data_IF_029890973688
#
_entry.id   IF_029890973688
#
_cell.length_a   1.000
_cell.length_b   1.000
_cell.length_c   1.000
_cell.angle_alpha   90.00
_cell.angle_beta   90.00
_cell.angle_gamma   90.00
#
_symmetry.space_group_name_H-M   'P 1'
#
loop_
_entity.id
_entity.type
_entity.pdbx_description
1 polymer ?
#
# COMPACT_ATOMS: atom_id res chain seq x y z
N UNK A 1 -10.52 -2.66 -13.25
CA UNK A 1 -10.65 -1.04 -13.63
C UNK A 1 -8.88 -0.83 -12.82
N UNK A 2 -8.05 0.07 -13.75
CA UNK A 2 -6.88 0.36 -12.66
C UNK A 2 -6.73 1.79 -12.95
N UNK A 3 -6.68 2.10 -11.61
CA UNK A 3 -5.98 3.87 -11.10
C UNK A 3 -4.69 4.12 -10.72
N UNK A 4 -4.30 4.62 -11.66
CA UNK A 4 -2.67 4.87 -11.49
C UNK A 4 -2.37 6.49 -10.57
N UNK A 5 -1.86 6.91 -9.66
CA UNK A 5 -1.13 7.52 -9.25
C UNK A 5 0.63 7.80 -9.29
N UNK A 6 1.15 9.29 -10.14
CA UNK A 6 2.23 9.28 -9.93
C UNK A 6 2.84 8.22 -11.40
N UNK A 7 4.84 8.59 -11.02
CA UNK A 7 5.73 7.45 -12.12
C UNK A 7 4.98 6.13 -11.58
N UNK A 8 4.24 5.39 -11.97
CA UNK A 8 3.97 3.89 -11.91
C UNK A 8 4.54 3.04 -13.66
N UNK A 9 4.75 1.94 -12.94
CA UNK A 9 5.55 0.82 -14.03
C UNK A 9 4.34 0.55 -15.37
N UNK A 10 4.91 0.24 -16.48
CA UNK A 10 4.27 -0.49 -17.36
C UNK A 10 2.84 -1.10 -16.75
N UNK A 11 2.21 -1.60 -17.65
CA UNK A 11 0.70 -2.39 -17.79
C UNK A 11 0.94 -3.45 -18.36
N UNK A 12 1.30 -5.06 -18.51
CA UNK A 12 1.26 -5.87 -19.03
C UNK A 12 -0.72 -6.85 -19.35
N UNK A 13 -1.34 -6.30 -19.89
CA UNK A 13 -2.97 -7.04 -20.17
C UNK A 13 -3.25 -7.90 -21.46
N UNK A 14 -3.75 -8.63 -21.23
CA UNK A 14 -3.63 -9.49 -22.72
C UNK A 14 -5.34 -9.47 -22.96
N UNK A 15 -6.19 -8.72 -22.02
CA UNK A 15 -7.74 -7.88 -22.33
C UNK A 15 -7.93 -6.45 -21.97
N UNK A 16 -8.72 -6.21 -22.99
CA UNK A 16 -8.96 -4.65 -22.48
C UNK A 16 -9.17 -4.68 -21.03
N UNK A 17 -8.72 -3.37 -20.66
CA UNK A 17 -8.47 -2.83 -19.11
C UNK A 17 -8.82 -1.49 -19.34
N UNK A 18 -9.58 -1.41 -18.56
CA UNK A 18 -10.48 0.14 -18.38
C UNK A 18 -9.39 0.75 -17.17
N UNK A 19 -8.74 1.69 -17.64
CA UNK A 19 -7.49 2.71 -17.03
C UNK A 19 -8.32 3.90 -17.09
N UNK A 20 -8.42 4.46 -15.66
CA UNK A 20 -8.91 5.44 -15.27
C UNK A 20 -7.76 6.40 -14.66
N UNK A 21 -7.63 7.90 -14.47
CA UNK A 21 -6.80 8.73 -14.23
C UNK A 21 -7.20 9.66 -13.30
N UNK A 22 -8.55 9.86 -12.80
CA UNK A 22 -8.82 10.07 -11.58
C UNK A 22 -9.95 9.71 -10.54
N UNK A 23 -9.55 9.48 -9.14
CA UNK A 23 -10.49 9.05 -8.24
C UNK A 23 -11.75 9.39 -8.31
N UNK A 24 -12.50 10.27 -8.82
CA UNK A 24 -13.60 10.54 -9.48
C UNK A 24 -14.09 9.71 -10.63
N UNK A 25 -12.92 9.45 -11.54
CA UNK A 25 -13.93 8.67 -12.99
C UNK A 25 -13.85 7.27 -12.11
N UNK A 26 -12.99 6.78 -11.21
CA UNK A 26 -12.96 5.83 -10.50
C UNK A 26 -14.13 5.25 -10.01
N UNK A 27 -14.57 6.14 -9.33
CA UNK A 27 -15.69 5.88 -8.35
C UNK A 27 -16.93 5.26 -9.07
N UNK A 28 -17.37 6.70 -10.01
CA UNK A 28 -18.22 6.73 -10.81
C UNK A 28 -18.55 5.50 -11.61
N UNK A 29 -17.33 5.25 -12.52
CA UNK A 29 -17.38 3.96 -13.44
C UNK A 29 -17.88 2.34 -12.15
N UNK A 30 -16.98 2.62 -10.94
CA UNK A 30 -17.34 1.46 -10.07
C UNK A 30 -18.93 1.57 -9.62
N UNK A 31 -19.70 2.50 -9.54
CA UNK A 31 -20.71 2.19 -9.33
C UNK A 31 -21.60 2.06 -10.30
N UNK A 32 -21.22 2.23 -11.52
CA UNK A 32 -21.78 1.81 -13.01
C UNK A 32 -22.52 0.16 -13.08
N UNK A 33 -21.82 -0.48 -12.42
CA UNK A 33 -22.31 -2.06 -12.22
C UNK A 33 -21.55 -3.21 -12.47
N UNK A 34 -20.42 -2.39 -13.52
CA UNK A 34 -19.11 -3.64 -14.49
C UNK A 34 -18.07 -3.59 -13.68
N UNK A 35 -17.45 -3.19 -12.59
CA UNK A 35 -16.14 -3.39 -12.50
C UNK A 35 -16.05 -4.65 -10.82
N UNK A 36 -15.44 -5.89 -11.91
CA UNK A 36 -15.02 -6.99 -10.99
C UNK A 36 -14.07 -6.56 -10.10
N UNK A 37 -13.00 -5.74 -10.17
CA UNK A 37 -12.30 -5.37 -9.29
C UNK A 37 -11.41 -4.22 -9.56
N UNK A 38 -10.97 -3.68 -8.48
CA UNK A 38 -10.01 -2.13 -8.92
C UNK A 38 -8.79 -2.47 -8.54
N UNK A 39 -7.72 -1.75 -8.72
CA UNK A 39 -6.25 -2.20 -8.86
C UNK A 39 -5.54 -0.86 -8.70
N UNK A 40 -5.15 0.13 -7.38
CA UNK A 40 -5.01 1.26 -7.05
C UNK A 40 -3.10 0.98 -7.21
N UNK A 41 -2.86 1.52 -8.39
CA UNK A 41 -1.25 1.39 -8.36
C UNK A 41 -0.61 3.14 -7.45
N UNK A 42 -0.26 2.97 -6.45
CA UNK A 42 0.37 3.87 -5.60
C UNK A 42 1.88 3.87 -5.31
N UNK A 43 3.03 4.76 -6.32
CA UNK A 43 4.14 4.93 -5.59
C UNK A 43 4.48 5.41 -4.23
N UNK A 44 4.89 4.90 -3.46
CA UNK A 44 5.52 5.64 -2.10
C UNK A 44 5.82 6.77 -1.84
N UNK A 45 6.27 6.89 -3.25
CA UNK A 45 7.06 8.70 -3.12
C UNK A 45 6.50 9.64 -3.49
N UNK A 46 4.71 9.15 -3.82
CA UNK A 46 4.11 10.35 -4.12
C UNK A 46 2.69 10.31 -2.96
N UNK A 47 3.44 11.63 -2.37
CA UNK A 47 2.85 11.77 -0.70
C UNK A 47 1.64 12.75 -1.04
N UNK A 48 1.60 13.27 -2.20
CA UNK A 48 0.48 14.59 -2.17
C UNK A 48 -1.00 13.26 -3.47
N UNK A 49 -0.90 12.74 -3.43
CA UNK A 49 -1.63 11.91 -3.86
C UNK A 49 -2.21 10.69 -3.03
N UNK A 50 -1.38 10.62 -1.64
CA UNK A 50 -2.19 9.48 -0.53
C UNK A 50 -3.16 10.09 -0.10
N UNK A 51 -3.97 11.40 0.19
CA UNK A 51 -4.75 11.45 1.17
C UNK A 51 -6.35 10.99 -0.06
N UNK A 52 -5.94 11.72 -1.41
CA UNK A 52 -7.29 11.08 -2.36
C UNK A 52 -7.23 9.91 -2.69
N UNK A 53 -6.37 9.24 -2.49
CA UNK A 53 -6.11 7.34 -2.67
C UNK A 53 -7.40 6.98 -1.54
N UNK A 54 -6.64 7.22 -0.09
CA UNK A 54 -7.51 7.05 1.28
C UNK A 54 -8.69 7.52 1.16
N UNK A 55 -9.27 8.50 0.84
CA UNK A 55 -10.41 8.94 0.60
C UNK A 55 -11.42 8.15 -0.46
N UNK A 56 -10.72 8.39 -1.86
CA UNK A 56 -11.40 7.45 -2.24
C UNK A 56 -11.94 5.47 -2.17
N UNK A 57 -10.74 5.07 -1.67
CA UNK A 57 -11.00 3.86 -1.29
C UNK A 57 -11.93 3.75 -0.13
N UNK A 58 -11.57 4.77 1.04
CA UNK A 58 -13.16 4.80 2.09
C UNK A 58 -14.35 5.00 1.22
N UNK A 59 -14.88 6.01 0.02
CA UNK A 59 -16.06 5.95 -0.23
C UNK A 59 -16.45 4.94 -1.23
N UNK A 60 -15.44 3.80 -1.79
CA UNK A 60 -16.01 2.79 -2.36
C UNK A 60 -16.16 1.74 -1.44
N UNK A 61 -15.50 1.47 -0.14
CA UNK A 61 -15.89 0.88 1.03
C UNK A 61 -16.87 0.73 2.23
N UNK A 62 -17.28 2.42 1.90
CA UNK A 62 -18.70 2.55 2.25
C UNK A 62 -19.92 2.65 1.27
N UNK A 63 -19.74 2.90 0.55
CA UNK A 63 -20.92 3.36 -0.59
C UNK A 63 -21.24 1.52 -1.07
N UNK A 64 -22.89 1.14 -0.49
CA UNK A 64 -23.40 -0.26 -0.59
C UNK A 64 -23.33 -0.63 -2.08
N UNK A 65 -23.41 -0.23 -2.93
CA UNK A 65 -23.04 -0.19 -4.30
C UNK A 65 -21.91 -0.92 -4.80
N UNK A 66 -20.52 -0.23 -4.29
CA UNK A 66 -19.17 -0.54 -4.58
C UNK A 66 -18.89 -1.48 -3.13
N UNK A 67 -18.89 -1.58 -2.28
CA UNK A 67 -18.66 -2.24 -0.81
C UNK A 67 -17.83 -3.36 -1.04
N UNK A 68 -18.21 -4.20 -1.71
CA UNK A 68 -18.15 -5.80 -2.29
C UNK A 68 -16.93 -5.37 -3.39
N UNK A 69 -16.68 -4.44 -4.18
CA UNK A 69 -16.17 -4.48 -5.38
C UNK A 69 -14.43 -4.74 -4.74
N UNK A 70 -13.74 -5.56 -4.82
CA UNK A 70 -12.49 -5.83 -4.03
C UNK A 70 -11.40 -4.85 -4.78
N UNK A 71 -10.47 -4.71 -3.53
CA UNK A 71 -10.04 -3.11 -3.87
C UNK A 71 -8.55 -3.43 -3.35
N UNK A 72 -7.55 -3.83 -4.41
CA UNK A 72 -6.08 -4.09 -4.61
C UNK A 72 -5.30 -2.70 -4.36
N UNK A 73 -4.22 -2.84 -3.67
CA UNK A 73 -2.85 -1.43 -3.68
C UNK A 73 -1.60 -2.26 -4.03
N UNK A 74 -1.39 -1.93 -5.12
CA UNK A 74 -0.03 -2.41 -5.68
C UNK A 74 0.98 -1.00 -5.27
N UNK A 75 2.08 -1.19 -4.48
CA UNK A 75 2.76 -0.23 -4.40
C UNK A 75 4.61 -0.85 -4.49
N UNK A 76 5.23 0.28 -4.57
CA UNK A 76 6.86 -0.10 -5.29
C UNK A 76 7.96 -0.52 -4.30
N UNK A 77 7.38 0.14 -2.77
CA UNK A 77 7.83 0.19 -1.25
C UNK A 77 6.82 -0.73 0.06
N UNK A 78 7.38 -1.23 1.03
CA UNK A 78 6.72 -1.00 2.26
C UNK A 78 6.50 -0.37 2.85
N UNK A 79 5.20 0.76 3.47
CA UNK A 79 5.27 2.01 3.76
C UNK A 79 4.18 1.96 4.63
N UNK A 80 4.24 1.55 6.52
CA UNK A 80 3.41 1.28 7.29
C UNK A 80 2.54 1.95 7.29
N UNK A 81 2.47 3.27 7.61
CA UNK A 81 1.49 4.28 7.62
C UNK A 81 0.52 4.20 6.80
N UNK A 82 1.11 3.73 5.30
CA UNK A 82 0.39 4.29 4.40
C UNK A 82 -0.68 2.47 3.94
N UNK A 83 0.20 1.62 4.45
CA UNK A 83 -1.01 0.30 5.10
C UNK A 83 -2.17 0.36 6.07
N UNK A 84 -0.77 1.34 6.84
CA UNK A 84 -2.60 1.01 8.40
C UNK A 84 -3.19 2.27 7.69
N UNK A 85 -3.15 2.81 6.93
CA UNK A 85 -4.36 4.15 6.17
C UNK A 85 -5.08 3.41 5.28
N UNK A 86 -4.77 2.66 4.25
CA UNK A 86 -5.41 1.33 3.65
C UNK A 86 -6.16 0.06 4.22
N UNK A 87 -5.55 -0.05 5.59
CA UNK A 87 -6.54 -0.89 6.08
C UNK A 87 -7.62 -0.15 6.73
N UNK A 88 -7.54 0.91 7.54
CA UNK A 88 -8.48 1.59 8.18
C UNK A 88 -9.68 1.81 7.25
N UNK A 89 -9.36 2.20 5.89
CA UNK A 89 -10.36 2.16 4.50
C UNK A 89 -10.56 1.19 4.06
N UNK A 90 -10.93 0.08 4.89
CA UNK A 90 -11.62 -0.90 4.45
C UNK A 90 -10.74 -1.88 3.06
N UNK A 91 -9.41 -1.87 2.85
CA UNK A 91 -8.71 -2.20 1.83
C UNK A 91 -8.57 -3.40 2.68
N UNK A 92 -8.53 -4.96 2.30
CA UNK A 92 -7.68 -5.90 2.43
C UNK A 92 -6.69 -6.75 2.02
N UNK A 93 -6.09 -5.96 0.30
CA UNK A 93 -5.15 -6.86 -0.47
C UNK A 93 -4.24 -6.06 -0.96
N UNK A 94 -3.01 -6.43 -0.82
CA UNK A 94 -1.63 -5.51 -1.15
C UNK A 94 -0.68 -6.42 -1.79
N UNK A 95 -0.11 -5.84 -2.83
CA UNK A 95 1.03 -7.08 -3.38
C UNK A 95 2.04 -5.36 -3.80
N UNK A 96 3.41 -5.81 -3.21
CA UNK A 96 4.50 -5.22 -3.53
C UNK A 96 4.95 -5.27 -4.77
N UNK A 97 5.44 -4.77 -5.67
CA UNK A 97 6.13 -4.95 -7.50
C UNK A 97 7.45 -4.43 -6.84
N UNK A 98 8.24 -4.83 -8.02
CA UNK A 98 9.79 -4.83 -8.18
C UNK A 98 9.60 -3.36 -8.77
N UNK A 99 10.37 -2.67 -8.42
CA UNK A 99 10.48 -0.91 -8.82
C UNK A 99 11.45 -1.32 -10.31
N UNK A 100 11.01 -0.62 -11.41
CA UNK A 100 11.95 -1.16 -12.77
C UNK A 100 10.76 -2.34 -13.59
N UNK A 101 9.96 -3.31 -13.17
CA UNK A 101 9.15 -4.12 -13.12
C UNK A 101 7.74 -4.06 -13.50
N UNK A 102 7.23 -4.81 -14.88
CA UNK A 102 5.79 -4.51 -15.58
C UNK A 102 4.74 -5.19 -14.59
N UNK A 103 4.09 -4.55 -13.87
CA UNK A 103 2.60 -5.02 -13.81
C UNK A 103 1.73 -6.02 -14.71
N UNK A 104 1.83 -7.12 -14.04
CA UNK A 104 1.03 -7.90 -14.91
C UNK A 104 -0.22 -8.27 -14.44
N UNK A 105 -1.27 -8.20 -14.86
CA UNK A 105 -2.92 -7.74 -14.55
C UNK A 105 -3.62 -9.09 -14.32
N UNK A 106 -2.85 -9.96 -15.17
CA UNK A 106 -3.20 -11.88 -15.26
C UNK A 106 -3.27 -12.06 -13.89
N UNK A 107 -1.62 -12.48 -13.34
CA UNK A 107 -1.24 -12.16 -11.74
C UNK A 107 -2.23 -11.31 -11.23
N UNK A 108 -2.89 -10.18 -10.93
CA UNK A 108 -3.78 -10.07 -10.36
C UNK A 108 -4.89 -10.47 -10.10
N UNK A 109 -5.35 -11.06 -11.63
CA UNK A 109 -6.49 -11.52 -11.36
C UNK A 109 -6.07 -13.02 -10.51
N UNK A 110 -5.10 -13.63 -10.76
CA UNK A 110 -4.49 -14.78 -9.94
C UNK A 110 -4.94 -14.68 -8.67
N UNK A 111 -4.25 -13.73 -8.33
CA UNK A 111 -4.45 -12.87 -6.65
C UNK A 111 -5.69 -12.78 -6.01
N UNK A 112 -6.98 -12.25 -6.99
CA UNK A 112 -8.40 -12.42 -6.76
C UNK A 112 -8.91 -13.80 -6.15
N UNK A 113 -8.66 -14.81 -7.33
CA UNK A 113 -8.87 -16.28 -7.03
C UNK A 113 -8.31 -16.79 -6.71
N UNK A 114 -8.13 -16.37 -5.74
CA UNK A 114 -7.09 -17.36 -4.25
C UNK A 114 -5.75 -18.25 -5.12
N UNK A 115 -5.64 -18.01 -6.16
CA UNK A 115 -4.62 -18.68 -6.70
C UNK A 115 -2.99 -18.35 -6.52
N UNK A 116 -2.78 -17.01 -5.88
CA UNK A 116 -1.61 -16.30 -5.68
C UNK A 116 -1.27 -15.74 -4.36
N UNK A 117 -0.65 -15.66 -3.77
CA UNK A 117 -0.33 -14.87 -2.61
C UNK A 117 -0.81 -13.49 -2.33
N UNK A 118 -2.03 -12.97 -2.36
CA UNK A 118 -1.96 -11.76 -1.98
C UNK A 118 -2.02 -11.70 -0.47
N UNK A 119 -1.07 -10.51 -0.20
CA UNK A 119 -0.74 -10.67 1.17
C UNK A 119 -2.20 -9.31 1.80
N UNK A 120 -3.04 -10.46 2.52
CA UNK A 120 -3.97 -9.83 3.65
C UNK A 120 -2.99 -8.61 4.24
N UNK A 121 -3.65 -7.13 4.42
CA UNK A 121 -3.23 -6.44 4.39
C UNK A 121 -2.91 -6.63 6.29
N UNK A 122 -4.11 -7.26 6.82
CA UNK A 122 -3.86 -7.47 8.36
C UNK A 122 -2.73 -8.45 8.85
N UNK A 123 -2.14 -9.24 7.72
CA UNK A 123 -1.55 -10.40 8.20
C UNK A 123 0.11 -9.58 7.81
N UNK A 124 0.26 -8.43 6.83
CA UNK A 124 1.24 -7.64 6.43
C UNK A 124 1.60 -6.92 7.90
N UNK A 125 0.60 -6.21 8.26
CA UNK A 125 0.80 -5.05 9.19
C UNK A 125 1.38 -6.20 10.40
N UNK A 126 0.93 -6.81 10.60
CA UNK A 126 1.24 -8.10 11.68
C UNK A 126 2.65 -8.69 11.81
N UNK A 127 3.28 -8.42 10.84
CA UNK A 127 4.45 -8.63 10.13
C UNK A 127 5.57 -7.39 10.46
N UNK A 128 5.14 -6.21 10.12
CA UNK A 128 6.27 -4.81 10.05
C UNK A 128 6.17 -4.23 11.60
N UNK A 129 7.42 -4.03 11.89
CA UNK A 129 7.75 -3.07 13.16
C UNK A 129 6.28 -2.15 13.68
N UNK A 130 5.75 -2.38 14.51
CA UNK A 130 4.97 -1.29 14.57
C UNK A 130 5.48 0.24 14.90
N UNK A 131 6.71 0.43 14.96
CA UNK A 131 7.69 1.42 15.32
C UNK A 131 8.69 1.76 14.21
N UNK A 132 7.57 1.60 13.32
CA UNK A 132 8.14 2.23 12.01
C UNK A 132 7.32 3.31 11.82
N UNK A 133 8.46 4.70 11.46
CA UNK A 133 7.77 5.58 11.39
C UNK A 133 8.55 6.85 10.27
N UNK A 134 7.78 7.61 9.85
CA UNK A 134 8.06 8.37 9.00
C UNK A 134 8.47 9.85 8.57
N UNK A 135 9.52 10.67 8.81
CA UNK A 135 9.32 12.00 8.95
C UNK A 135 9.19 12.80 7.33
N UNK A 136 8.57 13.50 6.97
CA UNK A 136 8.46 14.18 5.55
C UNK A 136 9.63 15.23 5.62
N UNK A 137 10.44 15.22 4.35
CA UNK A 137 11.68 16.05 4.42
C UNK A 137 10.90 17.10 3.13
N UNK A 138 10.46 16.53 2.10
CA UNK A 138 9.38 17.31 1.47
C UNK A 138 7.88 16.99 0.29
N UNK A 139 8.05 16.56 -0.41
CA UNK A 139 6.82 15.89 -1.27
C UNK A 139 7.15 14.77 -1.80
N UNK A 140 8.12 14.58 -1.90
CA UNK A 140 8.45 13.09 -2.77
C UNK A 140 9.88 12.28 -1.55
N UNK A 141 10.22 13.07 0.01
CA UNK A 141 10.90 12.38 0.21
C UNK A 141 10.46 12.26 1.80
N UNK A 142 10.80 11.48 2.02
CA UNK A 142 10.97 11.09 3.89
C UNK A 142 11.74 10.58 4.54
N UNK A 143 12.32 10.63 5.59
CA UNK A 143 13.17 9.58 6.31
C UNK A 143 12.77 8.67 7.02
N UNK A 144 13.08 7.60 7.40
CA UNK A 144 12.69 6.30 7.59
C UNK A 144 13.24 6.39 9.23
N UNK A 145 12.72 6.08 10.17
CA UNK A 145 13.17 6.31 11.64
C UNK A 145 12.48 5.39 12.45
N UNK A 146 13.15 4.70 13.24
CA UNK A 146 12.80 4.07 14.51
C UNK A 146 12.16 5.20 15.89
N UNK A 147 10.68 4.73 15.50
CA UNK A 147 10.11 5.32 16.87
C UNK A 147 10.45 5.03 17.90
N UNK A 148 10.72 3.67 18.16
CA UNK A 148 11.06 3.18 19.60
C UNK A 148 12.60 3.35 20.29
N UNK A 149 13.15 4.24 19.15
CA UNK A 149 14.31 4.93 19.44
C UNK A 149 14.26 6.63 19.73
N UNK A 150 13.08 7.20 19.49
CA UNK A 150 12.44 7.91 19.64
C UNK A 150 12.65 8.84 18.13
N UNK A 151 12.60 8.43 17.63
CA UNK A 151 13.00 9.00 15.59
C UNK A 151 14.53 9.51 15.84
N UNK A 152 15.23 8.94 16.62
CA UNK A 152 16.81 9.57 16.63
C UNK A 152 17.38 8.94 15.67
N UNK A 153 17.33 7.80 15.19
CA UNK A 153 17.87 6.91 13.95
C UNK A 153 16.98 6.36 12.75
N UNK A 154 18.10 7.08 11.70
CA UNK A 154 17.40 6.61 10.58
C UNK A 154 17.59 5.24 10.51
N UNK A 155 17.12 4.65 9.91
CA UNK A 155 16.87 3.26 9.13
C UNK A 155 17.15 3.40 7.95
N UNK A 156 18.56 2.50 7.51
CA UNK A 156 19.04 2.33 6.70
C UNK A 156 18.19 0.94 6.05
N UNK A 157 18.43 0.75 5.02
CA UNK A 157 18.51 -0.25 3.84
C UNK A 157 18.42 -1.92 4.33
N UNK A 158 19.48 -2.29 4.97
CA UNK A 158 19.64 -3.08 6.02
C UNK A 158 18.54 -3.62 7.34
N UNK A 159 18.75 -3.36 7.70
CA UNK A 159 18.40 -3.03 9.08
C UNK A 159 16.33 -2.51 9.09
N UNK A 160 16.21 -1.79 7.80
CA UNK A 160 14.44 -1.58 7.03
C UNK A 160 14.11 -3.02 6.59
N UNK A 161 14.89 -3.56 5.97
CA UNK A 161 14.41 -4.81 4.99
C UNK A 161 14.58 -6.02 5.74
N UNK A 162 15.25 -6.02 6.45
CA UNK A 162 15.80 -7.38 6.87
C UNK A 162 15.13 -7.43 8.13
N UNK A 163 15.01 -6.22 9.02
CA UNK A 163 14.08 -6.17 10.56
C UNK A 163 13.17 -5.41 10.26
N UNK A 164 12.83 -4.62 9.97
CA UNK A 164 12.02 -3.79 10.32
C UNK A 164 10.08 -4.25 9.72
N UNK A 165 10.79 -4.48 8.48
CA UNK A 165 9.68 -4.67 7.64
C UNK A 165 8.88 -6.36 7.35
N UNK A 166 10.00 -7.48 8.27
CA UNK A 166 10.03 -8.86 8.87
C UNK A 166 9.04 -8.92 10.11
N UNK A 167 8.87 -10.04 10.71
CA UNK A 167 8.79 -10.44 11.61
C UNK A 167 10.15 -10.38 12.90
N UNK A 168 11.36 -10.37 12.00
CA UNK A 168 12.56 -10.50 12.95
C UNK A 168 12.50 -9.15 13.52
N UNK A 169 11.80 -8.01 13.34
CA UNK A 169 10.87 -6.81 14.59
C UNK A 169 11.34 -7.30 16.25
N UNK A 170 10.22 -8.55 16.38
CA UNK A 170 9.67 -9.05 17.84
C UNK A 170 11.68 -9.59 18.40
N UNK A 171 12.45 -9.39 17.43
CA UNK A 171 13.73 -9.64 18.19
C UNK A 171 14.55 -8.82 18.24
N UNK A 172 14.18 -7.29 17.92
CA UNK A 172 14.79 -6.39 17.63
C UNK A 172 14.76 -5.71 19.46
N UNK A 173 16.45 -5.25 19.59
CA UNK A 173 16.57 -4.59 20.68
C UNK A 173 15.70 -3.33 20.77
N UNK A 174 15.46 -2.42 20.19
CA UNK A 174 14.94 -1.31 20.52
C UNK A 174 13.42 -1.38 20.57
N UNK A 175 12.76 -2.51 19.64
CA UNK A 175 11.25 -2.95 20.05
C UNK A 175 11.20 -3.69 21.42
N UNK A 176 11.65 -4.55 21.57
CA UNK A 176 11.62 -5.67 23.03
C UNK A 176 11.75 -4.51 24.25
N UNK A 177 13.04 -3.45 24.34
CA UNK A 177 13.18 -2.21 25.14
C UNK A 177 12.92 -1.57 24.69
N UNK A 178 12.09 -0.31 24.20
CA UNK A 178 12.08 1.32 23.59
C UNK A 178 13.01 1.73 24.44
N UNK A 179 13.56 3.26 23.75
CA UNK A 179 14.15 4.40 24.52
C UNK A 179 12.90 4.96 24.63
N UNK A 180 12.56 5.20 26.36
CA UNK A 180 11.74 6.27 27.01
C UNK A 180 12.16 7.80 26.94
N UNK A 181 11.07 8.98 26.53
CA UNK A 181 11.58 10.14 26.59
C UNK A 181 11.97 10.23 27.97
N UNK A 182 13.60 10.72 28.33
CA UNK A 182 13.32 11.09 29.62
C UNK A 182 13.10 12.99 29.88
#
# INVERSE_FOLDING_TARGET
MVLRFGQTPGIINREETDIVQTPMECFSRAVLGKTQFIVVILSGRNISARSLVFELCRCLKKNPLTKEIPVIVLMDSIHREILVKFHESGVTLFKNYKSGSCIDLNQIKDLIGGRDQAVNLRGLLKKICPALNYIKIDDRYELIVCGAYMNRMALGGIRLHEVCETHNHLNCEYFVSPRMAL
#
